data_IF_030227085884
#
_entry.id   IF_030227085884
#
_cell.length_a   1.000
_cell.length_b   1.000
_cell.length_c   1.000
_cell.angle_alpha   90.00
_cell.angle_beta   90.00
_cell.angle_gamma   90.00
#
_symmetry.space_group_name_H-M   'P 1'
#
loop_
_entity.id
_entity.type
_entity.pdbx_description
1 polymer ?
#
# COMPACT_ATOMS: atom_id res chain seq x y z
N UNK A 1 10.58 -34.72 4.82
CA UNK A 1 9.39 -34.17 4.07
C UNK A 1 9.97 -32.59 3.75
N UNK A 2 10.41 -32.75 2.29
CA UNK A 2 10.78 -31.64 1.65
C UNK A 2 9.52 -30.78 0.76
N UNK A 3 9.21 -29.31 1.27
CA UNK A 3 7.98 -28.90 0.43
C UNK A 3 8.83 -27.97 -0.17
N UNK A 4 9.43 -27.93 -1.42
CA UNK A 4 10.21 -26.92 -2.04
C UNK A 4 9.28 -25.78 -2.33
N UNK A 5 9.50 -24.58 -2.09
CA UNK A 5 8.90 -23.70 -2.59
C UNK A 5 9.71 -23.10 -3.93
N UNK A 6 8.92 -22.24 -4.58
CA UNK A 6 9.42 -21.82 -5.73
C UNK A 6 9.79 -20.55 -5.43
N UNK A 7 11.36 -20.31 -5.51
CA UNK A 7 11.95 -19.31 -5.65
C UNK A 7 11.43 -18.11 -6.99
N UNK A 8 10.37 -17.05 -6.65
CA UNK A 8 9.91 -16.23 -7.15
C UNK A 8 10.86 -14.79 -7.14
N UNK A 9 12.27 -14.48 -6.64
CA UNK A 9 12.52 -13.70 -6.46
C UNK A 9 13.82 -13.94 -7.31
N UNK A 10 13.71 -13.82 -9.27
CA UNK A 10 14.63 -13.05 -9.74
C UNK A 10 14.51 -11.48 -9.45
N UNK A 11 15.34 -11.43 -8.87
CA UNK A 11 16.07 -9.43 -8.95
C UNK A 11 15.80 -8.52 -9.86
N UNK A 12 14.86 -8.58 -11.07
CA UNK A 12 14.30 -7.32 -11.28
C UNK A 12 14.13 -6.26 -11.16
N UNK A 13 15.47 -5.28 -11.08
CA UNK A 13 14.81 -3.94 -10.42
C UNK A 13 14.14 -2.95 -11.52
N UNK A 14 13.04 -2.91 -11.29
CA UNK A 14 12.35 -1.75 -11.82
C UNK A 14 12.68 -0.52 -11.67
N UNK A 15 13.62 -0.16 -12.08
CA UNK A 15 13.89 1.55 -12.17
C UNK A 15 12.70 2.03 -13.64
N UNK A 16 12.17 3.10 -12.28
CA UNK A 16 11.30 3.70 -13.77
C UNK A 16 12.32 5.04 -13.78
N UNK A 17 12.38 4.84 -14.92
CA UNK A 17 12.75 6.54 -16.30
C UNK A 17 11.50 6.54 -16.80
N UNK A 18 11.10 8.25 -16.55
CA UNK A 18 10.72 8.70 -17.63
C UNK A 18 10.77 8.51 -19.03
N UNK A 19 9.98 7.91 -20.26
CA UNK A 19 9.78 8.03 -21.64
C UNK A 19 10.45 9.47 -21.99
N UNK A 20 11.43 9.41 -22.33
CA UNK A 20 11.59 10.74 -23.85
C UNK A 20 12.13 9.74 -24.82
N UNK A 21 11.76 9.66 -25.79
CA UNK A 21 11.31 9.76 -27.40
C UNK A 21 12.69 10.26 -27.72
N UNK A 22 13.06 9.53 -27.97
CA UNK A 22 14.43 9.79 -29.71
C UNK A 22 15.28 8.44 -30.12
N UNK A 23 14.53 8.67 -31.45
CA UNK A 23 15.46 7.26 -32.30
C UNK A 23 16.28 7.60 -32.67
N UNK A 24 16.88 5.73 -33.03
CA UNK A 24 17.99 6.04 -33.95
C UNK A 24 19.46 5.34 -32.67
N UNK A 25 19.43 3.97 -33.11
CA UNK A 25 20.36 3.34 -33.78
C UNK A 25 21.02 1.50 -33.10
N UNK A 26 21.27 0.91 -34.92
CA UNK A 26 21.33 -0.49 -34.96
C UNK A 26 22.75 -0.85 -33.80
N UNK A 27 23.30 -1.72 -32.96
CA UNK A 27 23.89 -3.02 -33.35
C UNK A 27 23.35 -4.07 -32.43
N UNK A 28 23.99 -5.13 -33.71
CA UNK A 28 23.28 -6.52 -33.30
C UNK A 28 23.94 -7.61 -32.44
N UNK A 29 23.20 -7.94 -31.68
CA UNK A 29 23.90 -9.10 -30.39
C UNK A 29 22.81 -10.22 -30.66
N UNK A 30 23.22 -11.79 -30.38
CA UNK A 30 22.72 -12.84 -30.40
C UNK A 30 21.28 -12.90 -30.19
N UNK A 31 20.34 -13.57 -30.82
CA UNK A 31 19.10 -13.75 -31.03
C UNK A 31 19.11 -15.69 -29.59
N UNK A 32 19.47 -15.03 -28.33
CA UNK A 32 18.43 -16.08 -27.40
C UNK A 32 17.18 -15.50 -27.54
N UNK A 33 15.88 -17.03 -27.62
CA UNK A 33 15.07 -16.55 -27.76
C UNK A 33 14.21 -16.61 -26.25
N UNK A 34 14.42 -15.08 -26.08
CA UNK A 34 13.28 -14.36 -25.09
C UNK A 34 12.60 -14.04 -25.32
N UNK A 35 11.74 -13.98 -26.41
CA UNK A 35 10.19 -13.81 -26.71
C UNK A 35 9.54 -14.61 -26.02
N UNK A 36 9.60 -16.04 -25.79
CA UNK A 36 8.66 -16.89 -25.41
C UNK A 36 8.33 -17.20 -23.96
N UNK A 37 9.76 -16.56 -23.31
CA UNK A 37 9.40 -16.63 -22.00
C UNK A 37 8.77 -15.43 -21.07
N UNK A 38 9.32 -14.17 -22.31
CA UNK A 38 8.77 -12.78 -21.63
C UNK A 38 6.51 -12.88 -21.74
N UNK A 39 6.77 -13.93 -23.05
CA UNK A 39 5.11 -13.86 -23.11
C UNK A 39 4.14 -14.30 -22.42
N UNK A 40 5.21 -15.40 -22.30
CA UNK A 40 4.29 -17.02 -21.14
C UNK A 40 4.43 -15.81 -19.64
N UNK A 41 5.17 -15.18 -19.37
CA UNK A 41 5.28 -14.70 -17.83
C UNK A 41 4.29 -13.74 -17.93
N UNK A 42 3.94 -12.77 -18.98
CA UNK A 42 2.98 -12.09 -19.34
C UNK A 42 1.64 -12.13 -19.04
N UNK A 43 1.25 -13.58 -20.05
CA UNK A 43 0.17 -14.46 -20.24
C UNK A 43 -0.62 -14.77 -18.75
N UNK A 44 0.56 -14.95 -17.70
CA UNK A 44 0.21 -15.55 -16.72
C UNK A 44 0.09 -14.81 -15.56
N UNK A 45 0.75 -13.37 -15.59
CA UNK A 45 0.47 -12.43 -14.67
C UNK A 45 -0.86 -11.81 -15.00
N UNK A 46 -1.47 -11.94 -16.11
CA UNK A 46 -2.92 -11.51 -16.93
C UNK A 46 -3.97 -11.99 -16.62
N UNK A 47 -3.68 -13.44 -16.10
CA UNK A 47 -4.77 -14.19 -15.59
C UNK A 47 -4.68 -14.69 -13.68
N UNK A 48 -3.52 -14.49 -13.34
CA UNK A 48 -3.42 -14.08 -12.30
C UNK A 48 -3.92 -12.51 -11.63
N UNK A 49 -4.42 -11.92 -12.32
CA UNK A 49 -5.23 -10.11 -12.37
C UNK A 49 -6.51 -10.35 -12.32
N UNK A 50 -7.53 -10.41 -11.18
CA UNK A 50 -8.78 -10.54 -11.13
C UNK A 50 -9.76 -9.61 -11.85
N UNK A 51 -10.92 -10.16 -12.06
CA UNK A 51 -11.71 -9.49 -13.02
C UNK A 51 -11.87 -7.51 -12.93
N UNK A 52 -11.46 -7.78 -11.34
CA UNK A 52 -11.43 -5.59 -11.14
C UNK A 52 -9.94 -5.18 -11.44
N UNK A 53 -9.19 -5.89 -11.61
CA UNK A 53 -7.79 -5.37 -12.15
C UNK A 53 -6.81 -5.75 -10.70
N UNK A 54 -7.29 -6.01 -10.11
CA UNK A 54 -6.34 -6.56 -8.72
C UNK A 54 -5.06 -7.92 -8.70
N UNK A 55 -4.21 -7.76 -8.33
CA UNK A 55 -3.15 -9.55 -8.46
C UNK A 55 -3.35 -9.22 -6.85
N UNK A 56 -4.20 -10.50 -6.17
CA UNK A 56 -4.29 -10.70 -5.08
C UNK A 56 -2.97 -11.29 -4.42
N UNK A 57 -2.00 -10.61 -3.51
CA UNK A 57 -1.32 -11.29 -2.86
C UNK A 57 -0.97 -11.78 -1.78
N UNK A 58 -0.77 -13.29 -2.18
CA UNK A 58 -0.95 -14.22 -0.38
C UNK A 58 0.62 -13.97 0.45
N UNK A 59 1.75 -14.08 -0.27
CA UNK A 59 2.43 -13.72 0.97
C UNK A 59 2.30 -12.95 2.55
N UNK A 60 2.59 -13.72 3.38
CA UNK A 60 2.54 -13.31 4.73
C UNK A 60 3.74 -13.11 5.28
N UNK A 61 3.77 -11.48 5.73
CA UNK A 61 4.65 -11.14 6.55
C UNK A 61 5.16 -11.93 7.70
N UNK A 62 6.69 -11.83 7.66
CA UNK A 62 7.11 -12.84 9.04
C UNK A 62 8.11 -11.90 9.43
N UNK A 63 8.87 -10.89 10.51
CA UNK A 63 9.41 -10.16 10.77
C UNK A 63 10.88 -11.02 10.86
N UNK A 64 10.60 -12.19 11.21
CA UNK A 64 11.88 -13.07 12.00
C UNK A 64 12.90 -13.54 10.25
N UNK A 65 12.21 -13.38 9.44
CA UNK A 65 12.51 -14.09 7.65
C UNK A 65 12.47 -12.90 7.11
N UNK A 66 12.00 -11.78 7.11
CA UNK A 66 12.03 -10.79 6.39
C UNK A 66 12.95 -9.90 6.35
N UNK A 67 13.23 -9.24 7.88
CA UNK A 67 14.32 -8.52 8.39
C UNK A 67 15.80 -8.95 8.26
N UNK A 68 15.82 -10.38 7.92
CA UNK A 68 16.97 -10.78 7.77
C UNK A 68 17.71 -10.36 5.90
N UNK A 69 16.86 -10.13 5.40
CA UNK A 69 17.08 -9.88 3.77
C UNK A 69 16.66 -8.25 3.26
N UNK A 70 15.91 -7.81 4.34
CA UNK A 70 15.71 -6.19 4.28
C UNK A 70 15.98 -5.84 5.57
N UNK A 71 17.08 -5.25 5.77
CA UNK A 71 17.15 -4.59 6.93
C UNK A 71 16.20 -3.94 7.53
N UNK A 72 16.00 -4.15 9.07
CA UNK A 72 15.10 -3.11 9.92
C UNK A 72 15.57 -1.91 9.77
N UNK A 73 14.23 -0.58 9.50
CA UNK A 73 15.21 0.42 9.75
C UNK A 73 14.12 1.50 10.67
N UNK A 74 14.32 1.85 12.01
CA UNK A 74 14.28 2.09 12.68
C UNK A 74 13.11 3.62 12.20
N UNK A 75 12.06 4.07 12.97
CA UNK A 75 11.68 4.98 12.39
C UNK A 75 12.49 6.93 12.68
N UNK A 76 12.96 6.26 13.93
CA UNK A 76 13.79 7.54 14.05
C UNK A 76 14.92 7.29 12.71
N UNK A 77 15.03 6.53 12.33
CA UNK A 77 15.90 7.06 11.16
C UNK A 77 15.25 6.64 9.81
N UNK A 78 14.12 6.90 9.84
CA UNK A 78 13.15 6.69 8.50
C UNK A 78 13.09 8.02 7.68
N UNK A 79 13.61 8.13 6.59
CA UNK A 79 13.95 9.20 6.05
C UNK A 79 11.87 9.86 5.85
N UNK A 80 10.81 8.93 5.60
CA UNK A 80 9.48 9.11 5.44
C UNK A 80 9.21 9.92 6.94
N UNK A 81 9.51 10.20 7.80
CA UNK A 81 9.67 9.91 9.57
C UNK A 81 10.64 11.37 10.07
N UNK A 82 11.10 11.42 9.46
CA UNK A 82 12.36 12.65 9.39
C UNK A 82 11.62 14.02 9.31
N UNK A 83 11.61 14.78 10.36
CA UNK A 83 10.64 15.71 10.16
C UNK A 83 9.59 15.93 9.55
N UNK A 84 8.67 14.75 10.16
CA UNK A 84 7.24 14.78 9.67
C UNK A 84 6.56 15.94 9.48
N UNK A 85 5.99 16.06 8.14
CA UNK A 85 5.06 17.28 7.94
C UNK A 85 3.53 16.80 7.22
N UNK A 86 2.18 17.68 7.84
CA UNK A 86 1.31 16.95 7.43
C UNK A 86 0.80 18.01 6.08
N UNK A 87 1.55 19.07 6.15
CA UNK A 87 1.07 20.02 5.10
C UNK A 87 1.82 19.79 3.24
N UNK A 88 1.72 20.42 2.98
CA UNK A 88 2.74 20.56 1.36
C UNK A 88 1.98 19.85 0.22
N UNK A 89 2.26 19.02 -0.46
CA UNK A 89 1.50 18.74 -1.80
C UNK A 89 0.60 17.53 -1.03
N UNK A 90 0.71 16.54 -0.32
CA UNK A 90 -0.41 15.61 -0.02
C UNK A 90 -1.01 16.35 0.47
N UNK A 91 -0.95 17.05 1.35
CA UNK A 91 -2.23 17.98 1.88
C UNK A 91 -2.68 19.11 1.33
N UNK A 92 -2.75 19.35 0.00
CA UNK A 92 -3.08 19.72 -1.29
C UNK A 92 -3.63 18.92 -2.26
N UNK A 93 -3.36 18.06 -1.96
CA UNK A 93 -4.10 16.33 -3.17
C UNK A 93 -5.31 16.72 -2.33
N UNK A 94 -4.99 15.97 -0.98
CA UNK A 94 -6.35 15.69 -0.09
C UNK A 94 -7.26 16.97 -0.34
N UNK A 95 -7.23 18.10 0.05
CA UNK A 95 -8.10 19.02 -0.42
C UNK A 95 -8.56 19.40 -1.68
N UNK A 96 -7.87 19.03 -2.80
CA UNK A 96 -8.39 19.08 -4.17
C UNK A 96 -9.04 18.06 -4.09
N UNK A 97 -9.03 16.17 -3.65
CA UNK A 97 -10.24 15.48 -3.33
C UNK A 97 -11.54 15.47 -2.71
N UNK A 98 -10.89 16.83 -1.48
CA UNK A 98 -12.51 16.87 -0.73
C UNK A 98 -13.18 17.78 -1.36
N UNK A 99 -12.56 18.54 -2.09
CA UNK A 99 -13.14 20.15 -3.11
C UNK A 99 -14.54 18.89 -4.46
N UNK A 100 -13.44 18.43 -4.61
CA UNK A 100 -14.14 17.30 -6.37
C UNK A 100 -15.21 16.76 -5.42
N UNK A 101 -14.73 15.98 -4.23
CA UNK A 101 -15.91 15.04 -4.01
C UNK A 101 -17.29 15.88 -3.48
N UNK A 102 -17.37 17.02 -2.51
CA UNK A 102 -18.05 17.74 -1.98
C UNK A 102 -18.97 18.45 -3.76
N UNK A 103 -18.15 19.10 -4.55
CA UNK A 103 -18.95 19.63 -6.01
C UNK A 103 -19.46 18.71 -6.69
N UNK A 104 -19.17 17.20 -6.27
CA UNK A 104 -20.36 15.77 -6.84
C UNK A 104 -21.28 15.36 -5.57
N UNK A 105 -21.23 15.95 -4.80
CA UNK A 105 -22.13 15.13 -3.82
C UNK A 105 -21.56 13.90 -3.32
N UNK A 106 -20.39 13.46 -3.47
CA UNK A 106 -20.28 12.19 -3.50
C UNK A 106 -19.63 12.09 -1.94
N UNK A 107 -20.40 11.22 -0.91
CA UNK A 107 -19.89 11.33 0.61
C UNK A 107 -18.73 10.59 0.85
N UNK A 108 -17.53 11.14 1.06
CA UNK A 108 -16.80 10.85 0.82
C UNK A 108 -15.72 10.30 2.70
N UNK A 109 -15.55 9.32 2.41
CA UNK A 109 -15.27 8.41 3.57
C UNK A 109 -13.20 8.31 3.30
N UNK A 110 -12.49 8.66 4.63
CA UNK A 110 -11.04 8.63 4.18
C UNK A 110 -11.09 7.26 5.41
N UNK A 111 -10.00 6.52 4.75
CA UNK A 111 -9.47 4.94 6.18
C UNK A 111 -7.76 5.19 6.02
N UNK A 112 -7.05 5.45 7.66
CA UNK A 112 -6.13 5.14 7.14
C UNK A 112 -6.47 3.68 7.72
N UNK A 113 -5.28 2.79 6.69
CA UNK A 113 -4.82 1.18 6.81
C UNK A 113 -4.17 0.89 7.98
N UNK A 114 -4.06 0.06 9.04
CA UNK A 114 -3.03 -0.54 10.03
C UNK A 114 -1.53 -0.81 9.11
N UNK A 115 -0.94 -0.51 10.02
CA UNK A 115 0.25 -0.74 9.58
C UNK A 115 0.23 -2.00 10.83
N UNK A 116 2.09 -2.91 10.26
CA UNK A 116 2.38 -3.97 11.36
C UNK A 116 2.68 -3.78 13.12
N UNK A 117 2.47 -4.53 13.95
CA UNK A 117 2.90 -4.35 15.47
C UNK A 117 3.79 -4.05 15.19
N UNK A 118 4.99 -5.15 14.39
CA UNK A 118 6.23 -5.04 14.00
C UNK A 118 7.29 -3.52 13.81
N UNK A 119 6.26 -2.90 12.74
CA UNK A 119 6.65 -2.11 12.08
C UNK A 119 6.35 -0.79 12.94
N UNK A 120 5.08 -0.61 13.32
CA UNK A 120 4.41 0.77 14.23
C UNK A 120 5.18 0.86 15.62
N UNK A 121 6.93 0.98 15.54
CA UNK A 121 7.57 1.80 16.86
C UNK A 121 7.04 3.03 17.53
N UNK A 122 7.88 3.65 18.11
CA UNK A 122 7.24 4.51 18.79
C UNK A 122 6.90 6.38 18.06
N UNK A 123 8.38 5.99 17.35
CA UNK A 123 8.63 7.26 16.18
C UNK A 123 7.49 7.36 15.36
N UNK A 124 6.99 6.25 14.36
CA UNK A 124 6.30 6.13 13.65
C UNK A 124 4.67 5.97 14.73
N UNK A 125 3.96 6.13 16.06
CA UNK A 125 2.96 5.83 16.78
C UNK A 125 2.92 7.47 16.36
N UNK A 126 4.26 8.06 17.13
CA UNK A 126 4.05 9.66 17.53
C UNK A 126 3.32 10.16 16.26
N UNK A 127 3.99 9.90 15.47
CA UNK A 127 3.08 10.51 13.52
C UNK A 127 2.02 10.18 13.36
N UNK A 128 1.99 8.74 13.83
CA UNK A 128 0.26 8.62 13.66
C UNK A 128 -0.62 9.23 14.37
N UNK A 129 0.06 9.53 16.02
CA UNK A 129 -0.76 10.24 16.56
C UNK A 129 -1.28 11.75 16.50
N UNK A 130 -0.57 12.56 15.18
CA UNK A 130 -0.52 13.83 14.61
C UNK A 130 -0.86 13.98 13.61
N UNK A 131 -1.07 12.47 12.56
CA UNK A 131 -1.85 12.73 11.60
C UNK A 131 -3.22 12.09 11.81
N UNK A 132 -3.85 12.02 13.09
CA UNK A 132 -4.83 11.60 13.28
C UNK A 132 -5.45 12.45 13.77
N UNK A 133 -4.96 13.49 14.40
CA UNK A 133 -5.60 14.63 15.21
C UNK A 133 -5.58 15.29 14.02
N UNK A 134 -4.92 15.70 13.21
CA UNK A 134 -4.50 16.78 11.92
C UNK A 134 -5.88 16.10 10.64
N UNK A 135 -5.86 14.86 10.64
CA UNK A 135 -7.18 14.49 9.72
C UNK A 135 -8.71 14.32 10.19
N UNK A 136 -9.08 14.51 11.67
CA UNK A 136 -10.14 14.20 12.42
C UNK A 136 -10.63 15.43 12.81
N UNK A 137 -9.73 17.00 12.31
CA UNK A 137 -9.79 18.09 12.53
C UNK A 137 -10.17 18.65 10.85
N UNK A 138 -9.50 18.03 9.82
CA UNK A 138 -9.86 18.01 8.52
C UNK A 138 -11.60 17.45 8.06
N UNK A 139 -11.53 16.30 8.72
CA UNK A 139 -13.08 15.67 9.07
C UNK A 139 -14.11 16.41 9.10
N UNK A 140 -14.03 17.35 10.33
CA UNK A 140 -15.26 17.73 10.73
C UNK A 140 -15.15 19.12 10.23
N UNK A 141 -14.20 19.86 9.91
CA UNK A 141 -13.97 21.17 8.84
C UNK A 141 -15.04 20.77 7.69
N UNK A 142 -14.68 19.65 7.02
CA UNK A 142 -15.49 19.53 5.44
C UNK A 142 -15.79 18.42 5.60
N UNK A 143 -16.63 17.63 6.77
CA UNK A 143 -18.11 16.90 7.12
C UNK A 143 -17.75 15.76 6.48
N UNK A 144 -16.01 15.38 6.00
CA UNK A 144 -15.91 13.77 5.80
C UNK A 144 -15.94 12.91 6.86
N UNK A 145 -16.10 11.60 6.34
CA UNK A 145 -15.80 10.12 7.90
C UNK A 145 -14.36 10.04 7.80
N UNK A 146 -13.70 9.92 8.77
CA UNK A 146 -12.35 9.41 9.08
C UNK A 146 -12.30 8.34 9.91
N UNK A 147 -11.64 7.63 9.73
CA UNK A 147 -11.72 6.24 9.91
C UNK A 147 -10.26 5.78 9.99
N UNK A 148 -9.67 5.98 11.28
CA UNK A 148 -8.44 5.33 11.77
C UNK A 148 -8.15 4.35 12.30
N UNK A 149 -7.77 2.93 11.70
CA UNK A 149 -7.29 1.74 12.30
C UNK A 149 -6.05 1.03 13.24
N UNK A 150 -5.30 1.50 12.76
CA UNK A 150 -4.32 1.50 13.63
C UNK A 150 -4.52 2.19 15.14
N UNK A 151 -5.52 2.93 15.37
CA UNK A 151 -6.21 3.33 16.73
C UNK A 151 -7.71 2.41 16.86
N UNK A 152 -8.93 2.48 15.96
CA UNK A 152 -9.50 1.72 16.00
C UNK A 152 -9.85 0.38 15.71
N UNK A 153 -8.80 -0.47 15.23
CA UNK A 153 -9.33 -2.31 14.79
C UNK A 153 -7.89 -2.50 15.32
N UNK A 154 -6.69 -2.09 16.30
CA UNK A 154 -6.02 -3.01 16.46
C UNK A 154 -5.64 -4.19 16.08
N UNK A 155 -6.68 -4.94 15.86
CA UNK A 155 -6.24 -6.63 15.92
C UNK A 155 -6.47 -6.69 14.19
N UNK A 156 -6.28 -5.34 13.63
CA UNK A 156 -5.65 -5.83 11.98
C UNK A 156 -4.36 -5.60 11.76
N UNK A 157 -3.32 -5.27 12.66
CA UNK A 157 -1.52 -4.82 12.92
C UNK A 157 -1.15 -6.35 13.23
N UNK A 158 -2.00 -7.58 12.77
CA UNK A 158 -1.13 -9.07 12.66
C UNK A 158 -0.57 -9.34 11.55
N UNK A 159 0.75 -9.78 11.66
CA UNK A 159 1.75 -9.95 10.92
C UNK A 159 1.48 -10.65 9.68
N UNK A 160 0.07 -11.61 9.88
CA UNK A 160 -0.22 -12.09 8.85
C UNK A 160 -1.02 -11.56 8.02
N UNK A 161 -1.43 -10.30 7.80
CA UNK A 161 -2.82 -9.59 7.20
C UNK A 161 -1.29 -9.19 6.76
N UNK A 162 -0.69 -9.16 6.04
CA UNK A 162 0.60 -8.00 5.60
C UNK A 162 1.37 -8.90 4.61
N UNK A 163 1.78 -8.45 3.29
CA UNK A 163 2.70 -8.95 2.59
C UNK A 163 4.24 -8.42 2.49
N UNK A 164 4.49 -6.86 3.43
CA UNK A 164 5.63 -6.65 3.97
C UNK A 164 5.14 -5.98 5.09
N UNK A 165 6.03 -4.96 5.97
CA UNK A 165 5.74 -4.40 7.41
C UNK A 165 4.22 -3.30 7.22
N UNK A 166 4.53 -2.95 5.86
CA UNK A 166 3.20 -1.87 5.82
C UNK A 166 2.28 -1.87 4.69
N UNK A 167 2.08 -3.17 3.93
CA UNK A 167 1.37 -3.00 2.86
C UNK A 167 0.56 -4.73 3.17
N UNK A 168 -0.90 -4.28 3.11
CA UNK A 168 -1.57 -5.62 3.40
C UNK A 168 -0.98 -7.01 2.28
N UNK A 169 -1.80 -7.86 2.75
CA UNK A 169 -1.95 -8.60 1.50
C UNK A 169 -3.58 -9.22 1.42
N UNK A 170 -3.80 -10.10 0.33
CA UNK A 170 -5.29 -10.45 0.26
C UNK A 170 -6.49 -10.99 1.43
N UNK A 171 -5.31 -11.33 2.75
CA UNK A 171 -6.34 -11.11 4.10
C UNK A 171 -6.43 -10.32 4.80
N UNK A 172 -5.65 -9.74 4.81
CA UNK A 172 -5.67 -8.51 4.98
C UNK A 172 -6.43 -7.49 4.59
N UNK A 173 -6.52 -7.28 3.26
CA UNK A 173 -7.29 -6.57 2.79
C UNK A 173 -8.99 -7.43 2.58
N UNK A 174 -9.29 -8.31 2.94
CA UNK A 174 -10.53 -8.89 2.92
C UNK A 174 -10.66 -8.18 4.27
N UNK A 175 -10.19 -8.56 5.37
CA UNK A 175 -10.31 -8.27 6.85
C UNK A 175 -11.01 -6.73 6.79
N UNK A 176 -10.24 -5.73 6.38
CA UNK A 176 -10.40 -4.43 6.34
C UNK A 176 -11.52 -4.16 5.67
N UNK A 177 -11.58 -4.80 4.02
CA UNK A 177 -13.24 -4.54 3.73
C UNK A 177 -14.21 -5.22 4.46
N UNK A 178 -14.32 -6.19 5.61
CA UNK A 178 -15.33 -6.29 6.26
C UNK A 178 -15.65 -5.40 7.26
N UNK A 179 -14.02 -4.86 7.59
CA UNK A 179 -14.80 -4.11 8.84
C UNK A 179 -15.60 -2.74 8.29
N UNK A 180 -14.80 -2.36 7.15
CA UNK A 180 -15.85 -1.12 5.87
C UNK A 180 -16.80 -1.44 6.31
N UNK A 181 -17.44 -2.54 5.49
CA UNK A 181 -18.61 -3.05 4.93
C UNK A 181 -19.40 -3.09 6.39
N UNK A 182 -18.61 -3.36 7.68
CA UNK A 182 -19.67 -3.56 9.10
C UNK A 182 -20.00 -1.91 9.63
N UNK A 183 -19.28 -1.34 9.33
CA UNK A 183 -18.71 -0.20 9.83
C UNK A 183 -20.21 0.76 9.96
N UNK A 184 -20.51 1.56 11.50
CA UNK A 184 -21.79 1.92 11.20
C UNK A 184 -21.20 3.21 11.31
N UNK A 185 -20.40 3.75 11.58
CA UNK A 185 -19.64 5.36 11.33
C UNK A 185 -19.95 5.74 10.18
N UNK A 186 -20.21 4.45 8.73
CA UNK A 186 -20.12 4.92 7.70
C UNK A 186 -22.11 5.01 7.07
N UNK A 187 -22.24 6.41 6.61
CA UNK A 187 -23.66 6.26 6.29
C UNK A 187 -23.80 5.80 4.62
N UNK A 188 -23.93 4.47 4.32
CA UNK A 188 -24.36 3.42 3.17
C UNK A 188 -25.63 3.80 2.59
N UNK A 189 -25.67 4.46 1.29
CA UNK A 189 -26.72 5.14 0.54
C UNK A 189 -27.60 3.44 1.14
N UNK A 190 -29.23 4.17 0.96
CA UNK A 190 -29.79 2.80 0.95
C UNK A 190 -30.80 2.67 -0.60
#
# INVERSE_FOLDING_TARGET
>A
SNTLYPDYFKTTKYSYKPLSQNSSNLTSHPQYSTQFVQAVAIADVANAIDANGFLPMDGQFNPSYYYQRRPYVAGLYDGDYASFYLGGTQATALTSVVNFTKSRNIPLVFVNLPLSDSYLDSVRWSAEEDFHQWMQSRARENSFTFLNFNLYQPQLAKNEYFFDPSHLNRYGAAAVARYIAASTRIYWPR
#
